data_IF_619407371482
#
_entry.id   IF_619407371482
#
_cell.length_a   1.000
_cell.length_b   1.000
_cell.length_c   1.000
_cell.angle_alpha   90.00
_cell.angle_beta   90.00
_cell.angle_gamma   90.00
#
_symmetry.space_group_name_H-M   'P 1'
#
loop_
_entity.id
_entity.type
_entity.pdbx_description
1 polymer ?
#
# COMPACT_ATOMS: atom_id res chain seq x y z
N UNK A 1 -19.10 13.17 -3.02
CA UNK A 1 -19.50 12.33 -2.05
C UNK A 1 -18.13 11.72 -1.99
N UNK A 2 -17.84 11.46 -0.47
CA UNK A 2 -16.46 10.69 -0.41
C UNK A 2 -16.92 9.31 -0.63
N UNK A 3 -15.94 8.64 -1.28
CA UNK A 3 -15.89 7.18 -1.65
C UNK A 3 -15.59 6.19 -0.13
N UNK A 4 -16.69 5.31 -0.06
CA UNK A 4 -16.10 4.43 1.03
C UNK A 4 -15.24 3.39 0.58
N UNK A 5 -14.58 3.01 1.91
CA UNK A 5 -13.21 2.40 1.40
C UNK A 5 -12.74 1.70 2.46
N UNK A 6 -12.44 0.40 2.37
CA UNK A 6 -11.05 0.10 4.00
C UNK A 6 -9.86 -0.58 3.01
N UNK A 7 -9.45 0.15 3.77
CA UNK A 7 -7.93 -0.07 3.89
C UNK A 7 -7.39 -1.45 4.34
N UNK A 8 -6.50 -2.19 3.55
CA UNK A 8 -6.00 -3.77 4.12
C UNK A 8 -4.56 -3.30 3.86
N UNK A 9 -3.56 -3.56 5.15
CA UNK A 9 -2.45 -3.46 4.80
C UNK A 9 -1.28 -4.16 6.35
N UNK A 10 -0.45 -4.10 6.06
CA UNK A 10 0.05 -4.79 7.19
C UNK A 10 1.75 -3.65 7.26
N UNK A 11 1.31 -2.45 8.94
CA UNK A 11 1.60 -1.84 8.74
C UNK A 11 3.05 -1.48 9.09
N UNK A 12 4.13 -0.97 8.03
CA UNK A 12 5.55 -1.23 7.83
C UNK A 12 5.30 0.66 7.52
N UNK A 13 6.50 0.77 7.19
CA UNK A 13 7.01 2.73 7.60
C UNK A 13 5.83 3.14 6.27
N UNK A 14 6.06 2.87 4.80
CA UNK A 14 5.42 3.23 3.51
C UNK A 14 3.65 2.94 4.01
N UNK A 15 3.29 2.21 4.64
CA UNK A 15 1.69 1.70 5.09
C UNK A 15 1.23 2.98 5.67
N UNK A 16 2.24 3.19 7.20
CA UNK A 16 2.28 4.23 7.93
C UNK A 16 1.51 5.67 7.50
N UNK A 17 2.90 5.85 6.08
CA UNK A 17 2.31 7.08 5.29
C UNK A 17 1.00 6.82 4.06
N UNK A 18 0.87 5.87 3.49
CA UNK A 18 -0.52 5.90 3.05
C UNK A 18 -1.60 5.83 3.78
N UNK A 19 -1.73 5.77 5.37
CA UNK A 19 -2.66 5.56 6.31
C UNK A 19 -2.77 7.15 6.85
N UNK A 20 -1.59 7.68 6.76
CA UNK A 20 -1.58 9.35 7.03
C UNK A 20 -2.19 10.09 6.10
N UNK A 21 -1.87 9.39 4.52
CA UNK A 21 -2.58 10.53 3.11
C UNK A 21 -4.05 9.84 3.19
N UNK A 22 -4.01 9.12 3.51
CA UNK A 22 -5.73 8.32 3.84
C UNK A 22 -6.56 9.66 4.73
N UNK A 23 -5.87 9.12 6.03
CA UNK A 23 -7.05 9.97 6.89
C UNK A 23 -7.17 11.49 6.29
N UNK A 24 -5.81 12.19 6.14
CA UNK A 24 -5.78 13.88 5.78
C UNK A 24 -6.61 13.79 3.96
N UNK A 25 -7.04 13.11 3.58
CA UNK A 25 -7.92 13.08 2.74
C UNK A 25 -9.80 13.13 2.56
N UNK A 26 -10.17 13.97 2.26
CA UNK A 26 -11.59 14.55 2.66
C UNK A 26 -12.62 13.67 1.49
N UNK A 27 -11.98 13.33 0.11
CA UNK A 27 -12.18 12.26 -0.37
C UNK A 27 -12.83 11.47 -0.16
N UNK A 28 -12.08 10.63 1.17
CA UNK A 28 -12.37 9.48 1.19
C UNK A 28 -13.28 8.91 2.48
N UNK A 29 -13.82 7.94 2.75
CA UNK A 29 -14.70 7.70 3.93
C UNK A 29 -13.91 6.29 4.63
N UNK A 30 -13.56 6.21 5.42
CA UNK A 30 -12.50 5.16 5.77
C UNK A 30 -13.39 4.39 6.42
N UNK A 31 -14.24 3.23 6.50
CA UNK A 31 -15.01 2.25 6.86
C UNK A 31 -14.13 1.40 8.40
N UNK A 32 -12.51 1.10 7.98
CA UNK A 32 -12.15 0.57 8.43
C UNK A 32 -10.72 0.24 8.39
N UNK A 33 -9.90 -0.28 9.06
CA UNK A 33 -8.64 -0.80 8.65
C UNK A 33 -8.34 -2.08 8.76
N UNK A 34 -8.16 -3.03 8.66
CA UNK A 34 -7.85 -4.65 8.23
C UNK A 34 -6.73 -4.96 8.03
N UNK A 35 -5.79 -5.41 9.42
CA UNK A 35 -4.07 -6.39 9.17
C UNK A 35 -4.19 -6.98 9.09
N UNK A 36 -2.97 -7.51 8.08
CA UNK A 36 -2.60 -8.93 7.90
C UNK A 36 -1.38 -8.43 8.17
N UNK A 37 -0.77 -9.87 7.91
CA UNK A 37 0.82 -10.09 8.67
C UNK A 37 1.33 -10.07 6.89
N UNK A 38 2.84 -9.32 7.20
CA UNK A 38 3.82 -9.08 5.96
C UNK A 38 4.89 -8.64 6.39
N UNK A 39 4.91 -7.28 6.04
CA UNK A 39 6.25 -6.46 6.55
C UNK A 39 6.36 -6.17 8.36
N UNK A 40 5.78 -6.83 9.34
CA UNK A 40 6.00 -7.38 10.12
C UNK A 40 4.67 -7.76 10.82
N UNK A 41 4.62 -9.25 12.16
CA UNK A 41 4.15 -9.95 12.17
C UNK A 41 2.65 -9.27 12.69
N UNK A 42 1.54 -10.19 12.62
CA UNK A 42 -0.11 -9.27 12.73
C UNK A 42 -0.21 -8.18 13.62
N UNK A 43 0.46 -8.71 14.73
CA UNK A 43 0.23 -7.59 16.52
C UNK A 43 0.63 -6.44 16.15
N UNK A 44 1.83 -6.69 15.64
CA UNK A 44 3.34 -5.64 15.75
C UNK A 44 2.69 -4.97 14.38
N UNK A 45 2.15 -5.06 13.19
CA UNK A 45 1.25 -4.09 12.51
C UNK A 45 0.25 -3.87 12.87
N UNK A 46 -0.34 -4.57 13.56
CA UNK A 46 -1.57 -3.24 14.43
C UNK A 46 -1.32 -2.58 15.27
N UNK A 47 -0.02 -2.71 16.60
CA UNK A 47 0.37 -1.84 17.00
C UNK A 47 0.85 -0.73 16.43
N UNK A 48 1.52 -0.92 15.21
CA UNK A 48 1.85 0.54 14.25
C UNK A 48 0.53 1.19 13.67
N UNK A 49 -0.44 0.49 13.51
CA UNK A 49 -1.53 1.53 12.73
C UNK A 49 -2.14 2.06 14.03
N UNK A 50 -2.15 1.51 15.01
CA UNK A 50 -2.70 2.67 16.87
C UNK A 50 -2.00 3.60 17.02
N UNK A 51 -0.56 3.52 16.77
CA UNK A 51 0.67 4.54 16.72
C UNK A 51 0.36 5.72 15.58
N UNK A 52 0.28 5.14 14.66
CA UNK A 52 0.00 6.46 13.16
C UNK A 52 -1.76 7.08 13.62
N UNK A 53 -2.67 6.06 14.12
CA UNK A 53 -3.86 6.99 14.03
C UNK A 53 -4.02 8.09 15.37
N UNK A 54 -3.03 7.45 16.40
CA UNK A 54 -3.02 8.14 17.49
C UNK A 54 -2.32 9.26 17.39
N UNK A 55 -0.86 9.19 16.30
CA UNK A 55 -0.46 10.57 16.15
C UNK A 55 -1.43 11.45 15.02
N UNK A 56 -2.12 11.18 14.51
CA UNK A 56 -3.48 11.76 13.69
C UNK A 56 -4.50 12.33 14.14
N UNK A 57 -4.88 11.74 15.50
CA UNK A 57 -6.04 12.18 16.80
C UNK A 57 -6.94 11.43 15.85
N UNK A 58 -6.79 10.40 15.28
CA UNK A 58 -7.99 9.37 14.46
C UNK A 58 -8.32 7.86 14.98
N UNK A 59 -8.36 7.99 16.77
CA UNK A 59 -8.45 6.53 17.08
C UNK A 59 -10.24 6.38 17.21
N UNK A 60 -11.19 7.32 16.02
CA UNK A 60 -11.82 6.91 15.89
C UNK A 60 -12.23 6.03 14.60
N UNK A 61 -10.85 5.72 14.08
CA UNK A 61 -11.12 4.46 13.33
C UNK A 61 -10.61 3.46 13.00
N UNK A 62 -11.48 2.55 13.21
CA UNK A 62 -11.49 0.88 13.82
C UNK A 62 -10.44 0.26 12.94
N UNK A 63 -9.40 -0.76 13.72
CA UNK A 63 -8.50 -1.53 13.48
C UNK A 63 -9.11 -2.46 13.43
N UNK A 64 -9.19 -3.83 12.56
CA UNK A 64 -9.28 -5.02 12.65
C UNK A 64 -8.13 -6.08 12.29
N UNK A 65 -7.89 -7.24 13.68
CA UNK A 65 -7.38 -8.33 13.11
C UNK A 65 -7.43 -8.97 11.97
N UNK A 66 -6.93 -9.62 11.52
CA UNK A 66 -6.79 -10.64 10.10
C UNK A 66 -5.75 -11.62 10.00
N UNK A 67 -5.38 -12.38 8.62
CA UNK A 67 -4.68 -13.35 8.97
C UNK A 67 -2.95 -13.30 9.40
N UNK A 68 -2.53 -13.94 10.47
CA UNK A 68 -1.21 -14.02 11.18
C UNK A 68 -0.05 -14.70 9.94
N UNK A 69 -0.37 -15.31 8.88
CA UNK A 69 0.14 -15.95 8.28
C UNK A 69 -0.46 -15.83 6.70
N UNK A 70 0.59 -16.09 5.70
CA UNK A 70 0.36 -16.74 4.37
C UNK A 70 -0.48 -18.02 4.51
N UNK A 71 -1.23 -17.98 2.83
CA UNK A 71 -1.88 -19.33 3.41
C UNK A 71 -1.41 -20.86 2.76
N UNK A 72 -0.06 -20.95 2.56
CA UNK A 72 0.42 -22.27 2.05
C UNK A 72 2.07 -22.10 2.50
N UNK A 73 2.41 -20.75 1.91
CA UNK A 73 4.09 -20.51 2.77
C UNK A 73 4.09 -20.23 3.98
N UNK A 74 5.42 -20.57 4.29
CA UNK A 74 6.16 -19.93 5.55
C UNK A 74 6.10 -18.29 5.77
N UNK A 75 5.51 -18.10 6.95
CA UNK A 75 5.73 -16.43 6.84
C UNK A 75 7.21 -16.37 7.10
N UNK A 76 7.05 -15.41 6.49
CA UNK A 76 8.90 -14.28 6.45
C UNK A 76 8.34 -12.75 6.45
N UNK A 77 8.89 -12.12 7.67
CA UNK A 77 8.78 -10.94 8.17
C UNK A 77 9.66 -9.93 6.75
N UNK A 78 9.40 -8.82 6.82
CA UNK A 78 10.22 -7.54 5.92
C UNK A 78 10.90 -6.84 7.27
N UNK A 79 11.65 -7.26 8.76
CA UNK A 79 11.79 -6.48 9.88
C UNK A 79 13.45 -6.04 9.40
N UNK A 80 13.82 -6.87 8.53
CA UNK A 80 15.52 -6.52 8.21
C UNK A 80 14.78 -5.12 7.01
N UNK A 81 14.10 -4.51 7.23
CA UNK A 81 13.51 -3.71 6.32
C UNK A 81 13.11 -2.38 6.80
N UNK A 82 11.76 -3.19 7.86
CA UNK A 82 11.26 -1.80 8.23
C UNK A 82 11.85 -1.96 9.94
N UNK A 83 13.20 -2.55 10.25
CA UNK A 83 13.78 -2.42 11.51
C UNK A 83 12.95 -3.07 12.76
N UNK A 84 13.44 -3.60 13.82
CA UNK A 84 13.06 -4.38 15.07
C UNK A 84 11.46 -3.90 15.34
N UNK A 85 11.44 -2.58 15.03
CA UNK A 85 9.93 -1.68 15.64
C UNK A 85 9.05 -2.31 14.19
N UNK A 86 9.31 -2.73 12.91
CA UNK A 86 8.45 -3.10 12.28
C UNK A 86 8.10 -1.36 11.56
N UNK A 87 8.61 -0.01 12.51
CA UNK A 87 8.53 1.21 11.99
C UNK A 87 9.48 2.07 12.43
N UNK A 88 10.75 1.66 11.65
CA UNK A 88 12.03 2.25 11.21
C UNK A 88 12.69 2.60 12.40
N UNK A 89 12.33 1.36 13.98
CA UNK A 89 13.52 1.97 15.28
C UNK A 89 13.22 3.39 15.71
N UNK A 90 11.69 3.71 15.46
CA UNK A 90 10.84 4.67 16.26
C UNK A 90 10.53 4.79 17.52
N UNK A 91 10.63 3.73 18.04
CA UNK A 91 10.11 3.24 19.56
C UNK A 91 9.17 3.88 19.96
N UNK A 92 8.07 4.54 19.31
CA UNK A 92 6.73 5.05 19.54
C UNK A 92 6.22 4.85 20.29
N UNK A 93 5.70 5.37 21.90
CA UNK A 93 4.66 5.03 22.65
C UNK A 93 3.42 3.75 22.46
N UNK A 94 3.84 2.50 23.23
CA UNK A 94 2.25 2.05 22.93
C UNK A 94 0.85 2.64 23.32
N UNK A 95 0.20 1.83 22.86
CA UNK A 95 -1.55 3.02 22.59
C UNK A 95 -2.15 2.01 23.26
N UNK A 96 -3.01 2.72 24.96
CA UNK A 96 -3.51 1.44 25.73
C UNK A 96 -4.50 0.64 25.20
N UNK A 97 -5.23 -0.07 25.19
CA UNK A 97 -7.11 0.06 24.64
C UNK A 97 -6.65 -0.11 23.03
N UNK A 98 -7.99 0.00 22.50
CA UNK A 98 -8.17 -0.11 21.07
C UNK A 98 -8.53 -1.40 20.74
N UNK A 99 -9.24 -2.64 21.30
CA UNK A 99 -9.73 -3.53 20.64
C UNK A 99 -11.29 -3.91 19.99
N UNK A 100 -10.88 -4.19 18.79
CA UNK A 100 -12.34 -4.65 18.27
C UNK A 100 -13.22 -6.12 18.39
N UNK A 101 -14.08 -6.24 18.67
CA UNK A 101 -14.58 -7.67 18.98
C UNK A 101 -14.65 -8.44 17.83
N UNK A 102 -14.91 -7.96 17.16
CA UNK A 102 -14.64 -8.98 15.52
C UNK A 102 -13.18 -8.86 14.85
N UNK A 103 -12.83 -9.72 14.15
CA UNK A 103 -11.88 -9.98 13.26
C UNK A 103 -11.85 -9.21 11.64
N UNK A 104 -10.79 -9.26 10.87
CA UNK A 104 -10.72 -8.78 9.70
C UNK A 104 -11.78 -9.57 9.26
N UNK A 105 -11.88 -10.49 8.67
CA UNK A 105 -12.93 -11.53 8.20
C UNK A 105 -14.64 -11.00 8.41
N UNK A 106 -15.00 -11.11 9.48
CA UNK A 106 -16.31 -10.93 9.96
C UNK A 106 -16.52 -9.45 9.64
N UNK A 107 -15.70 -8.37 10.11
CA UNK A 107 -15.55 -6.69 9.80
C UNK A 107 -15.68 -6.94 7.87
N UNK A 108 -15.32 -7.11 6.91
CA UNK A 108 -15.20 -7.38 5.79
C UNK A 108 -17.02 -8.03 5.30
N UNK A 109 -17.55 -9.35 5.81
CA UNK A 109 -18.52 -9.88 5.68
C UNK A 109 -19.76 -9.07 6.19
N UNK A 110 -19.47 -8.29 7.35
CA UNK A 110 -20.64 -7.61 7.90
C UNK A 110 -20.38 -6.46 6.81
N UNK A 111 -19.67 -5.67 6.64
CA UNK A 111 -19.41 -4.06 5.65
C UNK A 111 -19.79 -4.42 4.23
N UNK A 112 -19.54 -5.55 3.62
CA UNK A 112 -19.95 -5.61 2.01
C UNK A 112 -21.12 -5.98 1.64
N UNK A 113 -21.81 -6.30 2.73
CA UNK A 113 -23.41 -7.25 2.69
C UNK A 113 -24.17 -5.84 2.66
N UNK A 114 -23.70 -5.06 3.41
CA UNK A 114 -24.63 -3.99 3.57
C UNK A 114 -24.08 -2.47 3.03
N UNK A 115 -22.54 -2.00 2.09
CA UNK A 115 -22.47 -1.27 1.93
C UNK A 115 -21.46 -1.72 0.83
N UNK A 116 -21.93 -0.98 0.02
CA UNK A 116 -20.90 -0.61 -1.26
C UNK A 116 -19.56 -0.13 -0.97
N UNK A 117 -18.54 -0.37 -1.28
CA UNK A 117 -17.22 0.17 -0.77
C UNK A 117 -16.22 -0.40 -1.94
N UNK A 118 -15.49 -0.03 -1.80
CA UNK A 118 -13.85 -0.35 -2.48
C UNK A 118 -12.85 -0.56 -0.89
N UNK A 119 -11.88 -0.73 -1.84
CA UNK A 119 -11.01 -1.74 -0.70
C UNK A 119 -9.29 -1.41 -1.73
N UNK A 120 -8.61 -0.51 -0.54
CA UNK A 120 -7.03 -0.43 -0.79
C UNK A 120 -6.44 -1.32 -0.22
N UNK A 121 -5.71 -2.51 -1.15
CA UNK A 121 -4.96 -3.35 -0.45
C UNK A 121 -3.43 -3.22 -0.88
N UNK A 122 -2.61 -2.68 0.25
CA UNK A 122 -1.38 -2.26 0.66
C UNK A 122 -0.27 -3.68 0.72
N UNK A 123 -0.73 -4.36 1.42
CA UNK A 123 -0.03 -5.72 1.97
C UNK A 123 -0.29 -6.93 1.07
N UNK A 124 -0.13 -8.14 1.68
CA UNK A 124 -0.40 -9.65 1.18
C UNK A 124 -1.99 -9.43 0.75
N UNK A 125 -2.54 -10.53 -0.07
CA UNK A 125 -3.83 -10.03 -0.24
C UNK A 125 -4.51 -11.32 0.41
N UNK A 126 -3.66 -12.13 1.49
CA UNK A 126 -4.43 -13.43 2.18
C UNK A 126 -5.55 -12.74 3.10
N UNK A 127 -5.88 -11.59 3.76
CA UNK A 127 -7.47 -11.13 4.25
C UNK A 127 -8.05 -11.54 2.92
N UNK A 128 -8.40 -11.09 1.20
CA UNK A 128 -8.90 -11.06 0.56
C UNK A 128 -8.86 -12.34 -0.03
N UNK A 129 -8.32 -13.40 -0.08
CA UNK A 129 -8.41 -14.26 0.15
C UNK A 129 -8.90 -15.51 0.56
N UNK A 130 -8.87 -15.01 1.88
CA UNK A 130 -9.68 -15.68 2.78
C UNK A 130 -11.26 -15.70 3.04
N UNK A 131 -11.40 -14.00 2.22
CA UNK A 131 -13.03 -13.73 1.91
C UNK A 131 -13.49 -14.33 0.84
N UNK A 132 -12.87 -14.61 -0.03
CA UNK A 132 -13.02 -15.21 -0.88
C UNK A 132 -13.74 -16.89 -0.64
N UNK A 133 -13.14 -17.30 -0.02
CA UNK A 133 -12.77 -18.55 0.78
C UNK A 133 -14.24 -19.12 1.38
N UNK A 134 -14.41 -17.97 2.54
CA UNK A 134 -15.74 -18.18 3.30
C UNK A 134 -16.85 -17.59 2.60
N UNK A 135 -16.88 -16.83 1.93
CA UNK A 135 -18.30 -16.09 2.00
C UNK A 135 -17.46 -15.09 0.44
N UNK A 136 -17.88 -15.80 -0.63
CA UNK A 136 -17.63 -15.60 -2.28
C UNK A 136 -18.93 -14.36 -2.64
N UNK A 137 -19.71 -14.44 -1.89
CA UNK A 137 -21.03 -13.58 -2.17
C UNK A 137 -20.52 -11.80 -1.43
N UNK A 138 -19.70 -11.93 -0.51
CA UNK A 138 -19.27 -10.89 -0.04
C UNK A 138 -18.34 -10.09 -0.43
N UNK A 139 -17.03 -10.95 -0.98
CA UNK A 139 -16.20 -10.80 -1.85
C UNK A 139 -16.70 -9.48 -3.20
N UNK A 140 -17.88 -10.46 -4.16
CA UNK A 140 -18.25 -9.86 -5.26
C UNK A 140 -18.68 -8.58 -4.90
N UNK A 141 -19.07 -8.39 -3.74
CA UNK A 141 -19.95 -6.66 -3.90
C UNK A 141 -18.54 -5.57 -3.64
N UNK A 142 -17.43 -6.05 -3.31
CA UNK A 142 -16.34 -5.09 -3.35
C UNK A 142 -16.06 -4.61 -5.04
N UNK A 143 -16.81 -2.87 -4.94
CA UNK A 143 -16.77 -2.24 -5.90
C UNK A 143 -15.62 -2.05 -6.67
N UNK A 144 -14.34 -2.10 -6.35
CA UNK A 144 -13.10 -1.65 -7.30
C UNK A 144 -12.10 -2.25 -5.64
N UNK A 145 -11.21 -2.82 -6.15
CA UNK A 145 -9.41 -3.51 -5.68
C UNK A 145 -8.64 -2.15 -6.36
N UNK A 146 -7.61 -1.28 -5.28
CA UNK A 146 -6.40 -0.84 -5.62
C UNK A 146 -5.51 -1.89 -5.16
N UNK A 147 -4.79 -2.28 -5.58
CA UNK A 147 -3.73 -3.10 -4.88
C UNK A 147 -2.14 -2.46 -4.95
N UNK A 148 -1.56 -2.38 -4.16
CA UNK A 148 0.13 -2.41 -4.17
C UNK A 148 0.55 -3.39 -4.17
N UNK A 149 1.30 -4.07 -5.16
CA UNK A 149 1.32 -5.17 -5.25
C UNK A 149 2.30 -5.49 -6.67
N UNK A 150 3.07 -6.43 -7.17
CA UNK A 150 3.41 -6.90 -8.26
C UNK A 150 4.10 -5.87 -9.31
N UNK A 151 4.59 -6.53 -10.46
CA UNK A 151 5.59 -5.65 -11.50
C UNK A 151 5.45 -6.47 -12.88
N UNK A 152 5.53 -5.52 -13.61
CA UNK A 152 5.44 -5.79 -14.95
C UNK A 152 7.05 -5.43 -15.88
N UNK A 153 7.32 -4.51 -15.98
CA UNK A 153 8.75 -4.09 -16.68
C UNK A 153 9.74 -3.66 -15.78
N UNK A 154 9.25 -3.79 -14.53
CA UNK A 154 10.18 -3.53 -13.18
C UNK A 154 10.78 -5.05 -13.02
N UNK A 155 12.34 -5.11 -11.94
CA UNK A 155 12.87 -5.81 -11.45
C UNK A 155 11.93 -6.47 -10.28
N UNK A 156 11.86 -7.73 -9.30
CA UNK A 156 11.17 -7.55 -7.91
C UNK A 156 11.93 -7.20 -7.34
N UNK A 157 11.65 -6.85 -5.90
CA UNK A 157 12.00 -6.38 -4.85
C UNK A 157 12.52 -7.33 -3.30
N UNK A 158 11.59 -8.83 -3.72
CA UNK A 158 12.19 -9.76 -2.26
C UNK A 158 12.88 -10.89 -3.94
N UNK A 159 12.32 -10.86 -4.88
CA UNK A 159 13.24 -12.13 -5.77
C UNK A 159 13.35 -11.37 -7.10
N UNK A 160 14.37 -11.65 -7.86
CA UNK A 160 14.50 -11.03 -9.14
C UNK A 160 12.80 -10.82 -10.04
N UNK A 161 12.24 -11.43 -9.66
CA UNK A 161 10.99 -11.53 -10.79
C UNK A 161 9.47 -10.92 -9.65
N UNK A 162 9.68 -10.73 -8.32
CA UNK A 162 8.67 -10.97 -7.79
C UNK A 162 8.29 -9.36 -6.66
N UNK A 163 8.00 -9.41 -6.60
CA UNK A 163 7.48 -7.65 -5.98
C UNK A 163 6.69 -8.40 -4.13
N UNK A 164 6.99 -8.28 -3.16
CA UNK A 164 7.06 -8.56 -1.97
C UNK A 164 5.37 -8.92 -1.38
N UNK A 165 4.68 -8.32 -1.73
CA UNK A 165 3.13 -8.68 -0.93
C UNK A 165 2.52 -9.68 -2.17
N UNK A 166 2.84 -9.85 -3.23
CA UNK A 166 2.58 -10.96 -3.89
C UNK A 166 3.20 -11.85 -3.80
N UNK A 167 4.77 -12.15 -3.73
CA UNK A 167 5.46 -13.02 -3.23
C UNK A 167 5.14 -13.49 -1.97
N UNK A 168 4.67 -13.13 -0.69
CA UNK A 168 4.68 -13.33 0.46
C UNK A 168 3.21 -14.41 0.90
N UNK A 169 2.41 -13.99 -0.40
CA UNK A 169 1.00 -14.88 -0.27
C UNK A 169 0.84 -14.67 -2.02
N UNK A 170 1.40 -15.94 -3.02
CA UNK A 170 1.58 -15.82 -4.26
C UNK A 170 -0.34 -16.51 -4.15
N UNK A 171 -0.55 -17.31 -3.62
CA UNK A 171 -1.72 -18.25 -3.71
C UNK A 171 -2.74 -17.31 -3.20
N UNK A 172 -2.78 -16.38 -2.10
CA UNK A 172 -3.72 -15.52 -1.95
C UNK A 172 -4.05 -14.48 -3.66
N UNK A 173 -3.05 -14.16 -3.79
CA UNK A 173 -2.94 -12.87 -5.15
C UNK A 173 -3.71 -14.17 -5.96
N UNK A 174 -2.81 -15.13 -6.45
CA UNK A 174 -4.12 -15.53 -7.60
C UNK A 174 -5.05 -16.17 -7.01
N UNK A 175 -6.07 -16.72 -5.77
CA UNK A 175 -7.47 -16.71 -5.58
C UNK A 175 -8.24 -15.02 -5.86
N UNK A 176 -7.31 -14.28 -5.48
CA UNK A 176 -8.34 -12.63 -5.76
C UNK A 176 -8.13 -12.89 -6.73
N UNK A 177 -6.98 -12.33 -7.92
CA UNK A 177 -7.05 -12.34 -9.32
C UNK A 177 -7.93 -12.90 -10.15
N UNK A 178 -7.83 -14.07 -9.71
CA UNK A 178 -9.13 -15.18 -10.62
C UNK A 178 -10.54 -15.10 -10.09
N UNK A 179 -10.86 -14.88 -8.95
CA UNK A 179 -12.20 -14.38 -8.51
C UNK A 179 -12.70 -13.34 -9.07
N UNK A 180 -11.52 -11.56 -9.04
CA UNK A 180 -12.76 -10.50 -9.14
C UNK A 180 -12.58 -10.99 -10.66
N UNK A 181 -11.81 -11.00 -11.63
CA UNK A 181 -12.00 -11.40 -12.99
C UNK A 181 -13.50 -12.02 -13.22
N UNK A 182 -14.00 -12.89 -12.49
CA UNK A 182 -15.68 -13.73 -12.29
C UNK A 182 -16.46 -12.40 -12.60
N UNK A 183 -16.17 -11.36 -11.49
CA UNK A 183 -17.07 -9.92 -11.66
C UNK A 183 -17.17 -9.14 -12.77
N UNK A 184 -16.35 -9.39 -13.75
CA UNK A 184 -16.15 -8.66 -14.46
C UNK A 184 -15.29 -6.90 -14.54
N UNK A 185 -14.43 -6.91 -13.54
CA UNK A 185 -14.13 -5.70 -12.76
C UNK A 185 -12.81 -5.98 -12.71
N UNK A 186 -11.61 -5.07 -12.74
CA UNK A 186 -10.27 -5.14 -12.82
C UNK A 186 -9.82 -4.58 -11.31
N UNK A 187 -8.55 -5.12 -10.99
CA UNK A 187 -7.87 -5.18 -9.97
C UNK A 187 -6.90 -4.15 -10.74
N UNK A 188 -6.77 -2.88 -9.43
CA UNK A 188 -5.60 -1.87 -10.26
C UNK A 188 -4.43 -1.78 -9.17
N UNK A 189 -3.33 -2.39 -10.63
CA UNK A 189 -2.41 -3.21 -9.82
C UNK A 189 -1.06 -1.95 -9.63
N UNK A 190 -0.68 -1.46 -8.60
CA UNK A 190 -0.21 -0.08 -8.58
C UNK A 190 1.40 -0.52 -8.11
N UNK A 191 2.17 -1.46 -9.47
CA UNK A 191 3.33 -2.50 -9.00
C UNK A 191 4.56 -1.71 -9.06
N UNK A 192 5.81 -2.35 -8.84
CA UNK A 192 7.40 -1.50 -8.91
C UNK A 192 7.34 -0.44 -9.99
N UNK A 193 6.96 -0.67 -11.14
CA UNK A 193 7.02 0.06 -12.61
C UNK A 193 6.44 1.63 -12.20
N UNK A 194 5.42 1.25 -11.01
CA UNK A 194 5.34 2.90 -10.80
C UNK A 194 5.66 3.62 -9.05
N UNK A 195 5.72 2.67 -8.67
CA UNK A 195 6.18 2.92 -6.84
C UNK A 195 7.51 3.52 -6.89
N UNK A 196 8.39 2.50 -7.92
CA UNK A 196 9.71 2.80 -7.57
C UNK A 196 10.38 4.43 -7.96
N UNK A 197 9.68 5.04 -8.57
CA UNK A 197 9.74 5.87 -9.00
C UNK A 197 9.14 7.59 -8.17
N UNK A 198 8.76 6.69 -6.98
CA UNK A 198 8.29 7.93 -5.78
C UNK A 198 9.22 7.59 -4.88
N UNK A 199 10.48 8.21 -5.23
CA UNK A 199 10.93 8.21 -3.87
C UNK A 199 11.37 9.64 -2.86
N UNK A 200 11.01 9.65 -1.68
CA UNK A 200 11.48 10.17 -0.73
C UNK A 200 12.89 10.28 -0.30
N UNK A 201 13.57 11.85 -1.04
CA UNK A 201 14.78 11.77 -1.03
C UNK A 201 15.00 12.97 0.29
N UNK A 202 15.95 12.98 1.05
CA UNK A 202 16.70 13.64 2.38
C UNK A 202 16.38 15.19 2.12
N UNK A 203 16.20 16.01 1.02
CA UNK A 203 15.59 17.14 0.35
C UNK A 203 14.49 17.17 0.82
N UNK A 204 13.69 16.14 -0.01
CA UNK A 204 12.09 16.68 0.31
C UNK A 204 11.52 15.71 1.58
N UNK A 205 12.34 15.33 2.74
CA UNK A 205 11.89 15.05 4.17
C UNK A 205 12.88 16.54 4.70
N UNK A 206 13.64 16.52 4.64
CA UNK A 206 14.09 18.10 5.61
C UNK A 206 12.71 19.57 4.96
N UNK A 207 12.66 19.36 3.61
CA UNK A 207 11.60 20.46 3.23
C UNK A 207 10.18 19.89 3.69
N UNK A 208 9.70 18.89 4.20
CA UNK A 208 8.36 18.58 4.66
C UNK A 208 8.75 18.94 6.39
N UNK A 209 10.07 18.90 7.23
CA UNK A 209 9.93 19.48 8.22
C UNK A 209 10.18 20.95 8.30
N UNK A 210 10.31 21.61 7.48
CA UNK A 210 10.50 22.96 7.53
C UNK A 210 9.16 23.39 7.85
N UNK A 211 8.09 23.42 6.46
CA UNK A 211 6.75 23.57 6.52
C UNK A 211 5.63 22.97 7.70
N UNK A 212 6.16 21.89 7.97
CA UNK A 212 5.41 21.51 8.95
C UNK A 212 6.12 20.30 9.97
N UNK A 213 6.83 20.73 11.46
CA UNK A 213 7.92 20.51 12.07
C UNK A 213 7.22 19.11 12.80
N UNK A 214 5.85 18.88 13.07
CA UNK A 214 5.14 17.77 13.99
C UNK A 214 4.95 16.47 13.01
N UNK A 215 4.70 16.89 11.42
CA UNK A 215 4.71 16.02 10.60
C UNK A 215 5.77 15.14 9.81
N UNK A 216 6.71 16.62 9.63
CA UNK A 216 8.27 16.13 9.11
C UNK A 216 8.84 15.25 10.26
N UNK A 217 9.07 16.07 11.55
CA UNK A 217 9.57 15.25 12.35
C UNK A 217 9.50 13.39 12.80
N UNK A 218 7.74 13.11 12.52
CA UNK A 218 7.21 11.96 12.82
C UNK A 218 7.71 11.06 11.42
N UNK A 219 7.66 12.00 10.36
CA UNK A 219 7.88 10.35 9.07
C UNK A 219 9.29 10.70 9.02
N UNK A 220 10.46 11.43 9.70
CA UNK A 220 11.58 11.21 9.34
C UNK A 220 12.27 10.36 10.55
N UNK A 221 11.24 9.89 11.85
CA UNK A 221 11.54 9.14 12.74
C UNK A 221 11.23 7.86 12.68
N UNK A 222 10.23 7.66 11.48
CA UNK A 222 9.80 5.90 10.97
C UNK A 222 10.70 6.04 9.53
N UNK A 223 11.11 7.06 8.65
CA UNK A 223 11.79 6.21 7.70
C UNK A 223 13.31 6.45 7.89
N UNK A 224 13.92 6.81 8.95
CA UNK A 224 15.38 6.88 8.95
C UNK A 224 16.16 5.03 8.88
N UNK A 225 15.52 4.26 9.27
CA UNK A 225 16.13 2.83 9.35
C UNK A 225 15.91 2.47 7.25
N UNK A 226 14.61 3.05 6.51
CA UNK A 226 14.27 2.88 5.45
C UNK A 226 15.44 3.36 4.05
N UNK A 227 15.79 4.61 4.81
CA UNK A 227 16.65 5.27 4.00
C UNK A 227 18.05 4.28 3.87
N UNK A 228 18.58 3.70 5.17
CA UNK A 228 19.76 3.06 4.92
C UNK A 228 19.56 1.66 4.51
N UNK A 229 18.86 0.96 4.45
CA UNK A 229 17.89 -0.33 4.18
C UNK A 229 18.15 0.28 2.06
N UNK A 230 17.89 0.94 1.63
CA UNK A 230 17.49 1.28 0.81
C UNK A 230 18.64 2.13 0.13
N UNK A 231 19.48 2.51 0.73
CA UNK A 231 21.19 2.70 -0.03
C UNK A 231 22.11 1.21 0.43
N UNK A 232 21.65 0.34 0.79
CA UNK A 232 22.40 -0.76 1.10
C UNK A 232 22.38 -1.96 0.17
N UNK A 233 20.85 -1.90 -0.57
CA UNK A 233 20.16 -2.90 -1.77
C UNK A 233 19.94 -2.39 -2.70
N UNK A 234 19.46 -0.75 -2.88
CA UNK A 234 18.91 -0.58 -4.62
C UNK A 234 20.31 0.65 -4.69
N UNK A 235 20.88 1.01 -3.63
CA UNK A 235 21.87 2.37 -3.79
C UNK A 235 21.22 3.65 -4.37
N UNK A 236 19.98 3.52 -3.34
CA UNK A 236 19.12 4.80 -3.61
C UNK A 236 19.06 6.16 -2.87
N UNK A 237 19.51 7.08 -2.89
CA UNK A 237 19.47 8.12 -1.79
C UNK A 237 18.16 8.71 -1.31
N UNK A 238 17.51 7.67 -0.30
CA UNK A 238 15.80 8.42 0.05
C UNK A 238 15.38 6.97 0.26
N UNK A 239 14.17 6.69 0.39
CA UNK A 239 13.61 5.33 0.28
C UNK A 239 12.21 5.73 -0.46
N UNK A 240 12.14 4.12 -1.08
CA UNK A 240 10.53 4.29 -1.79
C UNK A 240 9.49 4.41 -0.68
N UNK A 241 8.32 5.01 -1.23
CA UNK A 241 7.30 5.02 -0.39
C UNK A 241 6.38 4.51 -1.79
N UNK A 242 5.78 2.90 -1.23
CA UNK A 242 4.95 2.40 -2.25
C UNK A 242 3.79 2.98 -1.97
N UNK A 243 3.11 2.47 -1.09
CA UNK A 243 1.61 2.28 -0.67
C UNK A 243 0.82 3.90 -0.41
N UNK A 244 1.29 4.66 -0.36
CA UNK A 244 1.42 5.98 -0.46
C UNK A 244 0.42 6.40 -2.18
N UNK A 245 1.18 5.74 -3.02
CA UNK A 245 0.75 5.96 -4.64
C UNK A 245 -0.06 5.35 -4.76
N UNK A 246 -0.92 4.07 -4.04
CA UNK A 246 -2.09 3.18 -4.46
C UNK A 246 -3.10 4.06 -3.48
N UNK A 247 -2.83 4.95 -2.40
CA UNK A 247 -4.45 5.77 -1.87
C UNK A 247 -4.23 6.91 -2.99
N UNK A 248 -2.87 7.49 -3.11
CA UNK A 248 -3.11 8.52 -3.63
C UNK A 248 -3.48 8.63 -5.42
N UNK A 249 -3.17 7.58 -5.97
CA UNK A 249 -3.96 7.26 -7.41
C UNK A 249 -5.78 6.51 -6.89
N UNK A 250 -6.45 6.07 -5.76
CA UNK A 250 -6.99 6.11 -5.39
C UNK A 250 -8.40 7.13 -5.27
N UNK A 251 -7.43 8.60 -4.90
CA UNK A 251 -7.72 9.64 -5.12
C UNK A 251 -8.03 10.18 -6.27
N UNK A 252 -7.25 10.24 -7.16
CA UNK A 252 -7.06 10.95 -8.60
C UNK A 252 -6.19 9.65 -9.16
N UNK A 253 -6.98 9.24 -10.17
CA UNK A 253 -6.78 8.56 -11.29
C UNK A 253 -5.99 8.98 -12.24
N UNK A 254 -5.64 10.58 -12.84
CA UNK A 254 -5.49 10.53 -13.39
C UNK A 254 -3.40 11.04 -13.22
N UNK A 255 -3.84 10.44 -11.73
CA UNK A 255 -1.93 10.50 -11.39
C UNK A 255 -0.91 9.59 -12.21
N UNK A 256 -1.70 8.51 -13.21
CA UNK A 256 -1.17 7.62 -13.39
C UNK A 256 -1.56 6.65 -14.52
N UNK A 257 -0.88 6.08 -15.74
CA UNK A 257 -1.76 5.99 -16.91
C UNK A 257 -1.04 4.34 -16.87
N UNK A 258 -1.48 3.58 -17.73
CA UNK A 258 -1.44 2.17 -18.08
C UNK A 258 -2.17 1.67 -19.18
N UNK A 259 -2.35 0.06 -18.87
CA UNK A 259 -3.17 -0.77 -19.89
C UNK A 259 -4.07 -1.50 -19.10
N UNK A 260 -4.88 -2.51 -19.75
CA UNK A 260 -5.61 -3.64 -19.00
C UNK A 260 -5.11 -4.92 -19.85
N UNK A 261 -4.47 -6.17 -18.85
CA UNK A 261 -4.67 -7.09 -19.56
C UNK A 261 -5.08 -8.35 -19.03
N UNK A 262 -4.94 -9.20 -19.06
CA UNK A 262 -4.73 -10.40 -18.12
C UNK A 262 -3.69 -10.81 -17.48
N UNK A 263 -3.79 -10.98 -16.31
CA UNK A 263 -2.70 -10.76 -14.95
C UNK A 263 -2.96 -12.12 -14.49
N UNK A 264 -2.03 -13.23 -14.54
CA UNK A 264 -2.19 -14.32 -13.38
C UNK A 264 -0.91 -14.49 -12.32
N UNK A 265 -0.88 -15.18 -11.65
CA UNK A 265 0.29 -14.98 -10.46
C UNK A 265 0.60 -15.97 -10.24
N UNK A 266 2.16 -16.78 -10.52
CA UNK A 266 2.72 -17.71 -10.29
C UNK A 266 3.06 -17.90 -8.97
N UNK A 267 2.85 -19.26 -8.54
CA UNK A 267 2.74 -20.18 -7.38
C UNK A 267 3.65 -20.68 -7.29
N UNK A 268 4.31 -20.80 -8.33
CA UNK A 268 6.03 -22.28 -8.74
C UNK A 268 7.22 -21.69 -8.87
N UNK A 269 8.12 -22.94 -8.66
CA UNK A 269 9.03 -22.67 -9.09
C UNK A 269 10.12 -21.36 -8.86
N UNK A 270 11.03 -21.22 -9.55
CA UNK A 270 12.06 -20.15 -9.33
C UNK A 270 11.23 -18.36 -9.30
N UNK A 271 10.42 -18.63 -9.80
CA UNK A 271 9.21 -17.16 -10.89
C UNK A 271 7.84 -17.36 -9.83
N UNK A 272 8.41 -17.91 -8.36
CA UNK A 272 6.97 -17.79 -7.40
C UNK A 272 6.80 -16.50 -6.89
N UNK A 273 5.40 -15.64 -7.12
CA UNK A 273 5.06 -14.82 -6.69
C UNK A 273 5.27 -13.47 -7.82
N UNK A 274 5.44 -14.11 -9.22
CA UNK A 274 5.73 -12.98 -10.21
C UNK A 274 4.61 -13.09 -10.76
N UNK A 275 3.90 -11.36 -10.69
CA UNK A 275 2.78 -10.69 -11.73
C UNK A 275 3.38 -11.18 -13.36
N UNK A 276 2.39 -12.37 -13.89
CA UNK A 276 2.61 -12.33 -14.87
C UNK A 276 2.06 -11.97 -16.32
N UNK A 277 2.08 -10.83 -16.69
CA UNK A 277 1.06 -10.11 -17.67
C UNK A 277 1.38 -10.41 -18.73
N UNK A 278 0.20 -10.29 -19.12
CA UNK A 278 -0.26 -10.88 -20.57
C UNK A 278 -0.46 -9.45 -21.76
N UNK A 279 0.96 -8.56 -21.90
CA UNK A 279 0.89 -7.49 -22.63
C UNK A 279 0.55 -7.59 -24.04
N UNK A 280 0.58 -8.56 -23.93
CA UNK A 280 0.22 -8.91 -26.12
C UNK A 280 -0.39 -10.08 -26.00
N UNK A 281 -1.74 -10.05 -24.84
CA UNK A 281 -2.80 -11.03 -25.36
C UNK A 281 -2.56 -12.05 -25.66
N UNK A 282 -1.41 -12.66 -25.54
CA UNK A 282 -1.04 -14.64 -26.37
C UNK A 282 -2.05 -15.34 -25.56
N UNK A 283 -2.59 -15.07 -24.42
CA UNK A 283 -3.43 -15.90 -23.90
C UNK A 283 -5.20 -16.19 -24.44
N UNK A 284 -5.36 -14.78 -24.96
CA UNK A 284 -6.42 -14.20 -25.49
C UNK A 284 -7.50 -14.54 -24.33
N UNK A 285 -7.44 -14.16 -23.14
CA UNK A 285 -8.11 -13.78 -21.64
C UNK A 285 -8.56 -12.31 -22.04
N UNK A 286 -9.43 -11.96 -21.46
CA UNK A 286 -10.29 -11.04 -20.83
C UNK A 286 -9.36 -9.99 -19.96
N UNK A 287 -9.07 -9.17 -20.21
CA UNK A 287 -8.74 -8.19 -19.20
C UNK A 287 -9.19 -8.47 -17.47
N UNK A 288 -8.13 -8.92 -16.61
CA UNK A 288 -8.88 -8.66 -15.19
C UNK A 288 -8.20 -7.83 -14.21
N UNK A 289 -7.24 -7.06 -15.00
CA UNK A 289 -6.37 -6.16 -14.29
C UNK A 289 -5.60 -4.93 -15.26
N UNK A 290 -5.66 -3.77 -14.84
CA UNK A 290 -5.31 -2.66 -15.12
C UNK A 290 -3.99 -2.45 -14.58
N UNK A 291 -3.25 -2.41 -15.15
CA UNK A 291 -1.73 -2.15 -15.29
C UNK A 291 -0.91 -0.96 -15.23
N UNK A 292 -0.63 -0.02 -14.16
CA UNK A 292 0.36 1.01 -14.05
C UNK A 292 1.55 1.05 -14.54
N UNK A 293 1.85 1.77 -15.28
CA UNK A 293 3.31 1.89 -15.76
C UNK A 293 4.14 3.50 -16.19
N UNK A 294 2.76 4.51 -16.34
CA UNK A 294 3.67 5.87 -15.97
C UNK A 294 2.62 6.05 -14.72
N UNK A 295 3.94 7.47 -13.87
CA UNK A 295 3.00 8.32 -12.66
C UNK A 295 3.67 9.55 -12.85
N UNK A 296 3.12 10.47 -12.26
CA UNK A 296 3.18 11.80 -12.64
C UNK A 296 3.91 12.34 -11.12
N UNK A 297 5.16 11.93 -10.99
CA UNK A 297 5.49 11.92 -9.89
C UNK A 297 5.29 13.49 -8.75
N UNK A 298 5.49 14.69 -9.42
CA UNK A 298 5.25 16.10 -9.24
C UNK A 298 3.72 16.13 -8.60
N UNK A 299 3.39 15.64 -9.14
CA UNK A 299 1.91 15.96 -9.13
C UNK A 299 1.09 14.39 -7.74
N UNK A 300 1.99 13.54 -7.86
CA UNK A 300 2.30 12.85 -6.56
C UNK A 300 2.78 13.70 -5.23
N UNK A 301 3.71 13.77 -5.16
CA UNK A 301 4.24 14.50 -3.86
C UNK A 301 3.35 16.08 -3.77
N UNK A 302 3.01 16.80 -4.60
CA UNK A 302 2.22 17.69 -4.39
C UNK A 302 1.04 17.68 -4.02
N UNK A 303 -0.05 16.37 -4.48
CA UNK A 303 -1.18 15.97 -3.76
C UNK A 303 -0.17 15.69 -2.04
N UNK A 304 0.99 14.65 -1.87
CA UNK A 304 1.02 13.83 -1.27
C UNK A 304 1.10 15.16 0.19
N UNK A 305 2.52 15.96 0.19
CA UNK A 305 2.36 17.19 1.11
C UNK A 305 1.69 18.04 1.64
N UNK A 306 0.44 18.60 0.41
CA UNK A 306 -0.75 18.87 0.34
C UNK A 306 -1.74 18.96 1.84
N UNK A 307 -1.61 17.30 1.53
CA UNK A 307 -3.01 16.34 2.43
C UNK A 307 -2.03 16.41 3.63
N UNK A 308 -1.19 15.81 4.02
CA UNK A 308 -0.20 15.49 5.14
C UNK A 308 0.63 16.74 6.04
N UNK A 309 0.73 17.69 5.32
CA UNK A 309 1.60 19.11 6.00
C UNK A 309 0.08 20.20 6.21
N UNK A 310 0.62 20.21 7.55
CA UNK A 310 -0.35 21.91 7.37
C UNK A 310 0.44 23.08 6.96
N UNK A 311 0.79 23.10 6.00
CA UNK A 311 1.29 24.01 4.91
C UNK A 311 0.64 24.91 3.65
N UNK A 312 0.78 26.02 3.51
CA UNK A 312 0.14 26.92 2.60
C UNK A 312 0.03 26.39 0.96
N UNK A 313 -0.72 26.58 0.12
CA UNK A 313 -0.38 26.09 -1.26
C UNK A 313 1.09 26.76 -1.57
N UNK A 314 1.30 27.85 -1.67
CA UNK A 314 2.39 28.94 -2.04
C UNK A 314 3.69 28.43 -1.56
N UNK A 315 3.46 27.21 -0.49
CA UNK A 315 5.00 27.04 -0.35
C UNK A 315 4.84 25.68 -0.96
N UNK A 316 4.51 25.32 -1.32
CA UNK A 316 4.66 23.84 -2.48
C UNK A 316 5.28 24.24 -4.00
N UNK A 317 5.41 25.46 -4.11
CA UNK A 317 5.69 26.00 -5.24
C UNK A 317 7.29 25.59 -5.70
N UNK A 318 7.99 25.89 -4.21
CA UNK A 318 9.44 24.92 -4.33
C UNK A 318 10.16 24.15 -4.78
N UNK A 319 8.55 22.90 -5.27
CA UNK A 319 8.23 21.34 -5.11
C UNK A 319 9.18 20.94 -6.36
N UNK A 320 8.98 21.98 -7.28
CA UNK A 320 9.73 22.15 -8.78
C UNK A 320 11.32 22.43 -9.08
N UNK A 321 11.89 22.96 -7.83
CA UNK A 321 13.14 23.40 -8.37
C UNK A 321 13.77 21.91 -6.99
N UNK A 322 13.00 21.40 -6.14
CA UNK A 322 13.23 19.94 -5.34
C UNK A 322 13.62 18.68 -6.07
N UNK A 323 12.38 18.63 -7.34
CA UNK A 323 12.26 16.90 -7.70
C UNK A 323 12.89 17.48 -9.06
N UNK A 324 13.28 18.86 -9.75
CA UNK A 324 13.37 19.22 -11.02
C UNK A 324 15.61 18.90 -10.86
N UNK A 325 16.14 18.65 -10.18
CA UNK A 325 17.32 18.96 -9.76
C UNK A 325 17.59 17.42 -10.33
N UNK A 326 16.84 16.20 -10.12
CA UNK A 326 17.14 15.22 -10.82
C UNK A 326 17.16 14.57 -12.10
N UNK A 327 16.36 15.03 -12.61
CA UNK A 327 16.44 15.25 -14.35
C UNK A 327 17.42 15.29 -15.13
N UNK A 328 18.77 16.30 -14.20
CA UNK A 328 19.87 17.01 -14.88
C UNK A 328 21.25 16.25 -15.10
N UNK A 329 21.09 15.09 -14.77
CA UNK A 329 22.43 14.24 -14.94
C UNK A 329 22.20 12.92 -15.51
#
# INVERSE_FOLDING_TARGET
>A
MKRKVIIDCDPGIDDSLAIMLALSSPELDILGITITAGNAPLKQGFENAKKVLNHMDRLDVPIFLGADKPLVKEYVDALDTHGEDGLGESFLPEIEGYIQNINALDFYEKTLSTTKCSVIALGPLTNLAHLVQKNTKAFDQIDEIVSMGGSYKSHGNCSPVAEYNYWEDPEAAKIVYERFAKTNKKIHMVGLDVTRKIVLTPTLLEFMERLDQKQGSFIRKITKFYFDFHWQWEHIIGCVINDPLAVAYFIDRSLCSGFDAYTDIETDGITRGQSVVDSYGYYRKEANARILTQVDVKRFFMLFLKRILDCKKEDLDYLDKILGEENAR
#
